data_IF_628034610890
#
_entry.id   IF_628034610890
#
_cell.length_a   1.000
_cell.length_b   1.000
_cell.length_c   1.000
_cell.angle_alpha   90.00
_cell.angle_beta   90.00
_cell.angle_gamma   90.00
#
_symmetry.space_group_name_H-M   'P 1'
#
loop_
_entity.id
_entity.type
_entity.pdbx_description
1 polymer ?
#
# COMPACT_ATOMS: atom_id res chain seq x y z
N UNK A 1 -6.35 -12.20 21.90
CA UNK A 1 -5.04 -12.30 22.91
C UNK A 1 -5.70 -13.48 23.57
N UNK A 2 -4.88 -14.23 23.97
CA UNK A 2 -4.86 -15.11 24.54
C UNK A 2 -5.16 -15.07 26.02
N UNK A 3 -5.49 -16.59 26.70
CA UNK A 3 -5.91 -16.33 28.62
C UNK A 3 -5.01 -15.25 29.37
N UNK A 4 -3.55 -15.30 28.62
CA UNK A 4 -3.10 -14.19 29.66
C UNK A 4 -2.20 -12.94 28.52
N UNK A 5 -3.77 -12.35 28.33
CA UNK A 5 -3.66 -11.04 27.64
C UNK A 5 -2.60 -10.68 26.44
N UNK A 6 -1.78 -11.78 25.98
CA UNK A 6 -0.67 -12.12 25.06
C UNK A 6 -1.47 -12.03 23.70
N UNK A 7 -0.96 -10.68 23.10
CA UNK A 7 -1.37 -11.03 21.72
C UNK A 7 -1.08 -12.16 20.76
N UNK A 8 -1.45 -12.65 19.72
CA UNK A 8 -0.76 -13.71 18.92
C UNK A 8 -1.48 -13.35 17.50
N UNK A 9 -0.91 -14.12 16.71
CA UNK A 9 -1.27 -13.96 15.15
C UNK A 9 -2.69 -14.23 14.65
N UNK A 10 -3.02 -13.84 13.77
CA UNK A 10 -4.60 -14.43 13.33
C UNK A 10 -4.18 -15.32 12.34
N UNK A 11 -4.77 -16.43 13.02
CA UNK A 11 -4.16 -17.93 12.37
C UNK A 11 -4.84 -17.91 10.82
N UNK A 12 -5.95 -17.05 10.69
CA UNK A 12 -7.14 -17.24 9.56
C UNK A 12 -6.82 -16.27 8.01
N UNK A 13 -6.17 -14.83 9.18
CA UNK A 13 -5.02 -14.21 8.23
C UNK A 13 -4.00 -14.85 7.65
N UNK A 14 -3.15 -15.55 8.28
CA UNK A 14 -1.87 -16.00 8.07
C UNK A 14 -2.55 -17.26 6.85
N UNK A 15 -3.36 -18.12 7.35
CA UNK A 15 -4.44 -18.44 5.83
C UNK A 15 -4.80 -17.74 4.69
N UNK A 16 -5.45 -16.67 5.22
CA UNK A 16 -5.98 -16.24 3.80
C UNK A 16 -4.88 -15.10 2.95
N UNK A 17 -3.63 -14.70 3.25
CA UNK A 17 -2.19 -14.08 2.45
C UNK A 17 -1.84 -15.41 1.91
N UNK A 18 -1.81 -16.44 2.53
CA UNK A 18 -1.04 -17.72 1.84
C UNK A 18 -1.37 -17.84 0.72
N UNK A 19 -2.84 -17.64 0.14
CA UNK A 19 -3.20 -18.28 -1.13
C UNK A 19 -2.56 -17.86 -2.26
N UNK A 20 -2.12 -18.65 -3.48
CA UNK A 20 -1.33 -18.97 -4.36
C UNK A 20 -0.07 -18.05 -3.88
N UNK A 21 0.27 -17.44 -3.05
CA UNK A 21 1.75 -16.83 -2.71
C UNK A 21 2.44 -17.60 -3.04
N UNK A 22 3.42 -17.42 -4.53
CA UNK A 22 4.47 -17.63 -5.05
C UNK A 22 5.74 -17.28 -4.25
N UNK A 23 6.66 -17.47 -3.21
CA UNK A 23 8.01 -16.22 -2.46
C UNK A 23 9.05 -16.52 -3.58
N UNK A 24 9.60 -17.87 -3.71
CA UNK A 24 9.95 -17.86 -4.43
C UNK A 24 10.25 -18.11 -6.09
N UNK A 25 9.25 -17.85 -6.56
CA UNK A 25 9.08 -17.62 -7.81
C UNK A 25 8.88 -15.82 -8.26
N UNK A 26 8.33 -15.43 -7.12
CA UNK A 26 8.30 -13.90 -7.26
C UNK A 26 9.86 -13.30 -7.07
N UNK A 27 10.51 -13.76 -6.65
CA UNK A 27 12.09 -13.81 -5.42
C UNK A 27 12.68 -13.64 -6.85
N UNK A 28 13.19 -14.91 -7.73
CA UNK A 28 13.51 -15.15 -8.88
C UNK A 28 13.34 -14.28 -9.80
N UNK A 29 11.97 -14.50 -9.93
CA UNK A 29 11.17 -13.48 -11.55
C UNK A 29 11.63 -12.44 -11.33
N UNK A 30 11.36 -11.37 -10.40
CA UNK A 30 11.99 -10.41 -10.49
C UNK A 30 13.54 -9.57 -10.18
N UNK A 31 14.12 -10.69 -9.24
CA UNK A 31 15.91 -10.73 -9.21
C UNK A 31 16.38 -10.67 -11.28
N UNK A 32 15.78 -11.70 -11.65
CA UNK A 32 16.03 -11.88 -13.57
C UNK A 32 15.95 -10.82 -14.08
N UNK A 33 14.36 -10.13 -13.92
CA UNK A 33 13.69 -8.92 -14.99
C UNK A 33 14.49 -7.64 -14.45
N UNK A 34 14.93 -7.58 -13.12
CA UNK A 34 15.59 -6.32 -13.02
C UNK A 34 17.30 -6.02 -13.14
N UNK A 35 17.72 -7.23 -12.90
CA UNK A 35 19.24 -7.27 -12.96
C UNK A 35 19.47 -7.98 -14.38
N UNK A 36 19.04 -7.29 -15.15
CA UNK A 36 18.99 -8.46 -16.56
C UNK A 36 20.36 -7.76 -17.06
N UNK A 37 21.09 -6.25 -17.33
CA UNK A 37 21.86 -5.83 -17.52
C UNK A 37 23.37 -5.81 -16.60
N UNK A 38 22.51 -4.89 -15.00
CA UNK A 38 23.29 -4.86 -13.99
C UNK A 38 22.26 -4.79 -12.71
N UNK A 39 23.14 -5.43 -11.80
CA UNK A 39 22.61 -5.70 -10.06
C UNK A 39 22.07 -4.15 -9.77
N UNK A 40 21.05 -3.85 -10.60
CA UNK A 40 19.85 -2.61 -9.91
C UNK A 40 18.98 -2.90 -8.99
N UNK A 41 19.01 -4.31 -8.50
CA UNK A 41 18.31 -4.99 -7.33
C UNK A 41 18.69 -5.59 -6.60
N UNK A 42 18.42 -5.88 -5.19
CA UNK A 42 19.60 -6.80 -4.47
C UNK A 42 17.83 -7.07 -3.17
N UNK A 43 17.81 -8.82 -2.70
CA UNK A 43 17.46 -8.57 -2.23
C UNK A 43 17.52 -8.29 -0.46
N UNK A 44 16.53 -7.73 0.31
CA UNK A 44 16.87 -7.49 1.46
C UNK A 44 16.09 -8.33 2.30
N UNK A 45 17.08 -9.01 3.00
CA UNK A 45 17.35 -10.25 3.83
C UNK A 45 16.49 -10.20 4.96
N UNK A 46 16.84 -9.40 5.92
CA UNK A 46 16.70 -8.59 7.10
C UNK A 46 14.68 -8.01 6.65
N UNK A 47 14.57 -7.44 6.15
CA UNK A 47 13.45 -6.70 5.82
C UNK A 47 12.49 -7.82 5.34
N UNK A 48 12.76 -8.83 4.41
CA UNK A 48 12.10 -9.52 3.89
C UNK A 48 11.39 -11.07 4.68
N UNK A 49 10.42 -11.31 4.99
CA UNK A 49 9.67 -12.52 5.54
C UNK A 49 8.66 -13.14 5.19
N UNK A 50 8.30 -14.85 5.41
CA UNK A 50 7.31 -15.44 4.54
C UNK A 50 6.20 -14.88 3.92
N UNK A 51 5.55 -13.72 3.84
CA UNK A 51 4.81 -13.73 3.17
C UNK A 51 5.18 -11.77 2.93
N UNK A 52 6.66 -11.22 2.49
CA UNK A 52 6.83 -10.18 2.20
C UNK A 52 8.30 -10.16 1.36
N UNK A 53 8.58 -10.09 0.04
CA UNK A 53 9.82 -10.12 -0.45
C UNK A 53 10.20 -8.69 -0.65
N UNK A 54 11.51 -8.59 0.11
CA UNK A 54 11.49 -6.89 0.08
C UNK A 54 13.42 -6.54 -0.97
N UNK A 55 13.24 -5.92 -1.90
CA UNK A 55 14.25 -5.75 -2.16
C UNK A 55 15.04 -4.14 -2.30
N UNK A 56 16.25 -4.09 -1.94
CA UNK A 56 16.88 -2.76 -2.07
C UNK A 56 17.14 -2.56 -3.46
N UNK A 57 16.78 -0.73 -3.63
CA UNK A 57 16.99 -0.70 -5.01
C UNK A 57 18.21 0.46 -5.47
N UNK A 58 19.33 -0.28 -5.98
CA UNK A 58 21.01 1.06 -6.10
C UNK A 58 20.97 2.14 -7.06
N UNK A 59 20.32 1.74 -7.84
CA UNK A 59 20.38 2.75 -9.28
C UNK A 59 18.88 3.26 -9.26
N UNK A 60 18.24 4.57 -9.67
CA UNK A 60 17.60 4.73 -9.64
C UNK A 60 16.82 5.22 -11.36
N UNK A 61 17.95 4.89 -11.76
CA UNK A 61 18.14 5.55 -13.83
C UNK A 61 17.09 3.60 -14.55
N UNK A 62 17.35 2.73 -13.47
CA UNK A 62 16.53 1.60 -14.17
C UNK A 62 15.54 0.67 -13.40
N UNK A 63 14.88 1.73 -12.25
CA UNK A 63 13.44 1.05 -11.98
C UNK A 63 12.43 1.26 -12.92
N UNK A 64 11.73 0.03 -12.99
CA UNK A 64 10.39 0.26 -13.73
C UNK A 64 9.55 -0.19 -13.13
N UNK A 65 7.77 0.74 -13.86
CA UNK A 65 6.82 1.18 -13.36
C UNK A 65 6.60 -0.11 -12.44
N UNK A 66 5.65 -0.24 -11.53
CA UNK A 66 4.50 -1.25 -10.97
C UNK A 66 3.80 -1.83 -11.52
N UNK A 67 3.00 -1.46 -12.61
CA UNK A 67 2.27 -1.80 -13.32
C UNK A 67 2.79 -2.72 -14.62
N UNK A 68 4.55 -1.98 -15.10
CA UNK A 68 5.47 -3.18 -15.66
C UNK A 68 5.31 -4.15 -15.18
N UNK A 69 5.67 -4.38 -14.28
CA UNK A 69 6.16 -5.62 -13.18
C UNK A 69 5.34 -6.33 -12.85
N UNK A 70 4.07 -5.94 -12.25
CA UNK A 70 2.74 -6.58 -12.51
C UNK A 70 2.03 -7.11 -13.11
N UNK A 71 2.24 -6.73 -14.60
CA UNK A 71 2.07 -7.43 -15.92
C UNK A 71 3.12 -8.77 -16.35
N UNK A 72 4.36 -8.53 -15.65
CA UNK A 72 4.72 -9.21 -16.11
C UNK A 72 5.39 -10.78 -15.46
N UNK A 73 4.72 -10.38 -14.15
CA UNK A 73 4.73 -11.44 -12.98
C UNK A 73 3.25 -12.36 -13.19
N UNK A 74 1.86 -11.58 -13.97
CA UNK A 74 0.84 -11.92 -14.18
C UNK A 74 0.86 -13.02 -15.14
N UNK A 75 1.72 -12.37 -15.93
CA UNK A 75 2.11 -13.50 -17.55
C UNK A 75 2.95 -14.62 -16.90
N UNK A 76 3.14 -14.64 -15.92
CA UNK A 76 4.10 -16.27 -15.23
C UNK A 76 3.33 -16.64 -13.94
N UNK A 77 2.35 -16.37 -13.94
CA UNK A 77 1.57 -16.96 -13.11
C UNK A 77 1.56 -16.72 -11.54
N UNK A 78 2.73 -15.53 -11.35
CA UNK A 78 2.58 -15.17 -10.14
C UNK A 78 1.46 -13.63 -10.01
N UNK A 79 0.81 -13.50 -9.07
CA UNK A 79 -0.32 -12.46 -8.34
C UNK A 79 0.52 -11.92 -7.29
N UNK A 80 0.56 -10.80 -7.24
CA UNK A 80 1.32 -10.51 -5.99
C UNK A 80 0.99 -8.69 -6.26
N UNK A 81 0.65 -8.15 -4.73
CA UNK A 81 1.12 -6.59 -4.60
C UNK A 81 2.41 -6.17 -4.76
N UNK A 82 3.15 -5.25 -5.50
CA UNK A 82 4.14 -4.41 -5.68
C UNK A 82 3.82 -3.09 -4.91
N UNK A 83 5.07 -2.63 -3.79
CA UNK A 83 5.06 -1.26 -3.96
C UNK A 83 6.04 -0.74 -3.88
N UNK A 84 6.78 0.27 -4.61
CA UNK A 84 7.69 1.46 -3.83
C UNK A 84 7.52 1.96 -2.92
N UNK A 85 8.55 1.70 -1.58
CA UNK A 85 8.67 2.34 -0.48
C UNK A 85 9.67 3.36 -0.55
N UNK A 86 10.18 4.06 1.06
CA UNK A 86 10.71 4.88 1.18
C UNK A 86 12.16 5.93 -0.28
N UNK A 87 11.12 6.49 -1.18
CA UNK A 87 11.64 7.26 -1.74
C UNK A 87 12.23 6.19 -2.58
N UNK A 88 11.52 5.21 -3.01
CA UNK A 88 12.15 4.04 -4.02
C UNK A 88 12.95 4.06 -4.25
N UNK A 89 13.72 3.48 -3.12
CA UNK A 89 14.99 3.03 -2.90
C UNK A 89 14.35 1.47 -2.14
N UNK A 90 13.30 1.25 -1.91
CA UNK A 90 12.99 -0.32 -1.85
C UNK A 90 11.53 -0.80 -2.48
N UNK A 91 11.47 -1.68 -2.94
CA UNK A 91 10.36 -2.28 -3.34
C UNK A 91 10.14 -3.49 -2.33
N UNK A 92 8.70 -3.32 -1.97
CA UNK A 92 8.36 -4.66 -1.52
C UNK A 92 7.06 -5.44 -1.90
N UNK A 93 6.89 -6.69 -1.97
CA UNK A 93 6.31 -7.58 -2.89
C UNK A 93 5.54 -8.26 -1.63
N UNK A 94 4.50 -8.49 -1.50
CA UNK A 94 3.23 -9.07 -0.48
C UNK A 94 2.52 -10.16 -1.68
N UNK A 95 2.01 -10.72 -0.53
CA UNK A 95 0.46 -11.79 -1.50
C UNK A 95 -0.41 -11.13 -1.94
N UNK A 96 -1.37 -11.35 -2.99
CA UNK A 96 -2.38 -10.32 -3.41
C UNK A 96 -3.44 -10.48 -2.72
N UNK A 97 -3.38 -11.00 -1.31
CA UNK A 97 -4.78 -10.95 -0.40
C UNK A 97 -3.83 -9.94 0.61
N UNK A 98 -2.50 -9.47 0.72
CA UNK A 98 -2.10 -9.00 1.94
C UNK A 98 -1.71 -7.60 1.68
N UNK A 99 -1.96 -6.32 0.65
CA UNK A 99 -2.11 -5.22 0.44
C UNK A 99 -2.97 -4.33 1.84
N UNK A 100 -2.31 -3.41 2.02
CA UNK A 100 -2.93 -2.44 2.63
C UNK A 100 -4.28 -2.15 2.62
N UNK A 101 -4.65 -2.30 1.29
CA UNK A 101 -6.35 -2.02 0.70
C UNK A 101 -6.77 -3.51 1.19
N UNK A 102 -6.26 -4.33 1.49
CA UNK A 102 -6.73 -5.80 1.50
C UNK A 102 -6.99 -6.11 2.47
N UNK A 103 -5.87 -5.65 3.50
CA UNK A 103 -6.15 -5.87 4.97
C UNK A 103 -7.58 -4.89 5.38
N UNK A 104 -7.38 -4.06 5.28
CA UNK A 104 -9.02 -2.98 5.41
C UNK A 104 -10.36 -3.98 5.53
N UNK A 105 -10.37 -4.77 4.30
CA UNK A 105 -11.21 -5.38 3.45
C UNK A 105 -11.18 -6.56 3.81
N UNK A 106 -10.58 -7.10 4.91
CA UNK A 106 -10.25 -8.68 5.68
C UNK A 106 -10.60 -7.82 6.83
N UNK A 107 -10.44 -7.28 7.68
CA UNK A 107 -10.81 -6.31 8.85
C UNK A 107 -12.33 -6.01 8.79
N UNK A 108 -12.70 -5.84 7.59
CA UNK A 108 -14.45 -5.55 7.56
C UNK A 108 -15.41 -7.03 7.40
N UNK A 109 -14.38 -8.18 6.61
CA UNK A 109 -15.47 -9.08 6.45
C UNK A 109 -14.87 -10.22 7.52
N UNK A 110 -13.76 -10.14 8.17
CA UNK A 110 -13.36 -11.10 8.89
C UNK A 110 -14.25 -10.86 10.36
N UNK A 111 -14.00 -9.43 10.24
CA UNK A 111 -14.06 -8.91 11.96
C UNK A 111 -15.17 -8.17 12.46
N UNK A 112 -16.18 -8.00 10.97
CA UNK A 112 -17.03 -7.23 11.06
C UNK A 112 -17.47 -5.48 11.29
N UNK A 113 -16.22 -5.14 11.19
CA UNK A 113 -15.71 -3.38 11.13
C UNK A 113 -16.08 -2.80 9.99
N UNK A 114 -17.48 -2.08 10.26
CA UNK A 114 -17.54 -1.14 9.01
C UNK A 114 -16.55 -0.26 8.61
N UNK A 115 -16.10 -0.28 7.23
CA UNK A 115 -15.11 0.36 6.72
C UNK A 115 -15.77 1.84 6.75
N UNK A 116 -16.71 2.39 7.05
CA UNK A 116 -17.38 3.69 7.43
C UNK A 116 -16.93 4.56 8.36
N UNK A 117 -16.69 3.16 9.73
CA UNK A 117 -16.05 3.53 10.91
C UNK A 117 -14.63 3.68 11.07
N UNK A 118 -13.67 3.30 9.80
CA UNK A 118 -12.44 3.67 9.90
C UNK A 118 -11.91 4.84 9.11
N UNK A 119 -10.45 5.15 10.42
CA UNK A 119 -9.96 6.21 9.47
C UNK A 119 -8.32 5.48 8.97
N UNK A 120 -8.43 6.41 7.71
CA UNK A 120 -6.77 5.56 7.14
C UNK A 120 -6.31 7.25 7.17
N UNK A 121 -4.82 7.04 7.57
CA UNK A 121 -4.15 8.09 7.47
C UNK A 121 -2.71 7.71 6.52
N UNK A 122 -2.58 8.58 5.59
CA UNK A 122 -1.48 8.52 4.98
C UNK A 122 -0.71 10.19 3.96
N UNK A 123 0.38 9.56 4.11
CA UNK A 123 1.10 11.23 3.56
C UNK A 123 0.62 11.63 2.48
N UNK A 124 0.32 13.10 2.17
CA UNK A 124 0.25 12.98 0.37
C UNK A 124 1.08 12.75 -0.54
N UNK A 125 1.90 12.57 -0.02
CA UNK A 125 3.22 11.26 -1.11
C UNK A 125 3.96 10.36 -0.21
N UNK A 126 4.66 9.33 -0.76
CA UNK A 126 4.73 7.96 0.27
C UNK A 126 5.23 7.22 -1.54
N UNK A 127 4.22 5.65 -0.24
CA UNK A 127 4.46 4.74 -1.60
C UNK A 127 3.53 4.37 -2.40
N UNK A 128 3.80 3.48 -3.67
CA UNK A 128 3.26 3.44 -4.64
C UNK A 128 1.69 3.18 -4.85
N UNK A 129 1.15 2.45 -3.47
CA UNK A 129 -0.37 1.89 -3.27
C UNK A 129 -1.00 2.96 -2.81
N UNK A 130 -0.99 4.27 -2.12
CA UNK A 130 -1.54 5.50 -1.80
C UNK A 130 -2.85 5.46 -2.85
N UNK A 131 -3.14 5.06 -4.15
CA UNK A 131 -4.18 5.13 -4.73
C UNK A 131 -5.18 3.88 -3.98
N UNK A 132 -4.48 2.85 -3.86
CA UNK A 132 -5.67 2.00 -3.59
C UNK A 132 -6.19 2.22 -1.94
N UNK A 133 -5.43 3.35 -0.90
CA UNK A 133 -5.74 3.40 0.34
C UNK A 133 -7.00 4.70 0.53
N UNK A 134 -6.90 5.29 -0.75
CA UNK A 134 -7.57 6.79 -1.06
C UNK A 134 -9.20 6.18 -1.47
N UNK A 135 -8.98 4.95 -2.42
CA UNK A 135 -10.39 4.91 -2.91
C UNK A 135 -10.88 3.95 -1.83
N UNK A 136 -12.21 4.41 -1.61
CA UNK A 136 -13.36 3.43 -0.77
C UNK A 136 -14.47 4.67 0.48
N UNK A 137 -14.88 4.34 1.41
CA UNK A 137 -16.13 4.86 1.87
C UNK A 137 -15.27 5.01 3.47
N UNK A 138 -14.12 4.53 3.71
CA UNK A 138 -13.36 4.79 4.70
C UNK A 138 -13.15 6.45 5.04
N UNK A 139 -13.16 6.98 6.22
CA UNK A 139 -12.66 8.04 6.36
C UNK A 139 -10.67 8.43 6.35
N UNK A 140 -10.62 9.37 5.20
CA UNK A 140 -9.01 9.36 4.92
C UNK A 140 -8.53 10.73 5.35
N UNK A 141 -7.45 10.59 6.26
CA UNK A 141 -6.88 11.85 6.45
C UNK A 141 -5.30 11.59 5.87
N UNK A 142 -5.42 12.98 5.32
CA UNK A 142 -4.09 13.11 4.15
C UNK A 142 -3.40 13.89 4.63
N UNK A 143 -1.76 13.84 5.01
CA UNK A 143 -0.98 14.86 5.99
C UNK A 143 -0.33 15.39 4.52
N UNK A 144 -0.25 16.87 4.21
CA UNK A 144 1.01 17.37 3.77
C UNK A 144 2.07 17.74 3.95
N UNK A 145 2.66 17.78 3.19
CA UNK A 145 4.08 18.83 3.51
C UNK A 145 5.17 17.84 4.37
N UNK A 146 4.75 16.32 4.48
CA UNK A 146 5.74 14.99 5.62
C UNK A 146 6.87 14.60 4.58
N UNK A 147 6.32 14.50 3.33
CA UNK A 147 7.55 13.91 2.23
C UNK A 147 7.73 14.58 1.23
N UNK A 148 9.01 15.43 0.72
CA UNK A 148 9.30 15.78 -0.42
C UNK A 148 8.80 14.98 -1.84
N UNK A 149 9.46 13.88 -2.03
CA UNK A 149 9.48 12.96 -3.11
C UNK A 149 8.75 11.68 -1.99
N UNK A 150 7.68 11.11 -3.32
CA UNK A 150 7.05 9.83 -3.28
C UNK A 150 7.65 8.61 -4.36
N UNK A 151 7.22 7.92 -4.36
CA UNK A 151 7.11 6.64 -5.28
C UNK A 151 5.81 6.65 -6.33
N UNK A 152 5.10 7.11 -6.32
CA UNK A 152 3.70 7.74 -6.78
C UNK A 152 4.19 7.60 -8.71
N UNK A 153 4.66 8.57 -9.04
CA UNK A 153 5.56 8.69 -9.98
C UNK A 153 5.81 7.06 -10.88
N UNK A 154 6.61 6.07 -10.03
CA UNK A 154 6.72 4.68 -10.27
C UNK A 154 5.80 3.68 -10.50
N UNK A 155 4.23 4.10 -10.35
CA UNK A 155 3.40 3.03 -10.25
C UNK A 155 2.84 2.67 -11.84
N UNK A 156 2.58 3.95 -12.65
CA UNK A 156 1.63 3.91 -13.60
C UNK A 156 3.13 3.76 -15.33
N UNK A 157 2.68 3.34 -16.06
CA UNK A 157 3.13 3.21 -17.51
C UNK A 157 2.38 4.05 -18.50
N UNK A 158 2.90 4.80 -19.62
CA UNK A 158 2.37 5.63 -20.58
C UNK A 158 1.27 5.28 -21.09
N UNK A 159 0.83 4.28 -20.86
CA UNK A 159 -0.31 3.33 -21.67
C UNK A 159 -1.42 3.20 -20.18
N UNK A 160 -1.21 3.54 -18.93
CA UNK A 160 -2.09 3.24 -18.04
C UNK A 160 -3.42 4.23 -17.75
N UNK A 161 -4.25 3.76 -17.14
CA UNK A 161 -5.52 4.42 -17.01
C UNK A 161 -4.81 5.92 -15.81
N UNK A 162 -5.35 6.55 -15.89
CA UNK A 162 -4.72 8.20 -15.23
C UNK A 162 -5.34 8.41 -13.51
N UNK A 163 -4.96 8.63 -12.64
CA UNK A 163 -5.57 8.99 -11.30
C UNK A 163 -7.13 9.13 -11.09
N UNK A 164 -7.19 9.99 -12.15
CA UNK A 164 -8.32 10.56 -11.98
C UNK A 164 -9.38 9.55 -12.47
N UNK A 165 -9.15 8.37 -13.16
CA UNK A 165 -9.99 7.91 -13.65
C UNK A 165 -10.44 6.79 -12.79
N UNK A 166 -9.54 6.40 -11.49
CA UNK A 166 -9.63 5.27 -10.57
C UNK A 166 -10.37 6.15 -9.13
N UNK A 167 -9.72 7.18 -8.94
CA UNK A 167 -9.73 8.09 -7.34
C UNK A 167 -11.05 9.13 -7.91
N UNK A 168 -12.10 9.44 -7.66
CA UNK A 168 -12.83 10.36 -7.08
C UNK A 168 -12.12 11.56 -7.00
N UNK A 169 -12.16 12.38 -8.11
CA UNK A 169 -11.31 14.11 -7.79
C UNK A 169 -11.57 14.93 -6.54
N UNK A 170 -13.15 14.76 -5.77
CA UNK A 170 -13.58 15.26 -4.66
C UNK A 170 -14.47 14.67 -4.35
N UNK A 171 -13.82 14.29 -2.68
CA UNK A 171 -14.46 13.27 -1.97
C UNK A 171 -14.20 14.05 -0.25
N UNK A 172 -15.68 13.82 0.25
CA UNK A 172 -16.47 14.47 1.22
C UNK A 172 -15.32 13.55 2.63
N UNK A 173 -14.97 12.19 2.32
CA UNK A 173 -14.40 11.72 3.15
C UNK A 173 -13.02 11.97 3.03
N UNK A 174 -12.14 12.32 2.45
CA UNK A 174 -10.86 13.33 2.48
C UNK A 174 -11.02 14.70 2.85
N UNK A 175 -9.89 14.43 4.15
CA UNK A 175 -9.69 15.72 4.69
C UNK A 175 -8.06 15.72 4.63
N UNK A 176 -7.25 17.00 4.47
CA UNK A 176 -6.20 17.56 4.40
C UNK A 176 -5.67 17.80 5.93
N UNK A 177 -4.52 17.68 6.28
CA UNK A 177 -3.68 18.48 6.84
C UNK A 177 -3.25 19.87 6.73
N UNK A 178 -2.92 21.17 7.32
CA UNK A 178 -2.71 22.29 6.90
C UNK A 178 -1.06 22.88 7.06
N UNK A 179 -0.79 22.00 8.30
CA UNK A 179 0.83 22.59 8.76
C UNK A 179 1.21 21.54 9.64
N UNK A 180 1.79 20.58 9.27
CA UNK A 180 2.65 19.33 9.71
C UNK A 180 2.20 18.34 10.21
N UNK A 181 2.79 17.51 11.58
CA UNK A 181 2.57 16.38 12.26
C UNK A 181 2.19 16.63 13.47
N UNK A 182 1.49 18.17 13.86
CA UNK A 182 1.28 18.69 15.29
C UNK A 182 -0.12 17.69 15.81
N UNK A 183 -0.04 17.36 16.58
CA UNK A 183 -1.19 16.56 17.44
C UNK A 183 -2.54 17.17 17.82
N UNK A 184 -2.56 18.33 17.76
CA UNK A 184 -3.64 19.58 17.67
C UNK A 184 -4.13 19.64 16.23
N UNK A 185 -3.37 19.79 15.06
CA UNK A 185 -3.99 19.79 14.29
C UNK A 185 -4.22 18.20 13.63
N UNK A 186 -4.04 17.19 13.83
CA UNK A 186 -4.56 15.78 13.55
C UNK A 186 -5.60 15.65 13.98
N UNK A 187 -5.98 16.15 15.88
CA UNK A 187 -7.10 16.13 16.35
C UNK A 187 -8.16 16.48 15.75
N UNK A 188 -7.93 18.04 15.36
CA UNK A 188 -8.63 18.93 14.42
C UNK A 188 -9.22 18.22 13.51
N UNK A 189 -8.57 17.79 12.54
CA UNK A 189 -8.39 17.25 11.39
C UNK A 189 -9.54 15.51 11.31
N UNK A 190 -9.46 15.03 12.26
CA UNK A 190 -10.02 14.11 12.61
C UNK A 190 -11.65 14.13 12.83
N UNK A 191 -12.01 15.17 14.01
CA UNK A 191 -13.08 16.15 13.88
C UNK A 191 -13.79 16.02 12.59
N UNK A 192 -12.69 17.09 11.89
CA UNK A 192 -13.61 17.21 10.34
C UNK A 192 -14.07 15.64 9.62
N UNK A 193 -13.23 15.01 9.69
CA UNK A 193 -13.56 14.10 8.98
C UNK A 193 -14.70 13.38 9.26
N UNK A 194 -14.73 13.05 10.95
CA UNK A 194 -16.23 12.81 11.93
C UNK A 194 -17.02 13.38 11.29
N UNK A 195 -17.47 14.29 10.97
CA UNK A 195 -18.30 15.90 10.77
C UNK A 195 -18.98 15.67 9.10
N UNK A 196 -18.07 15.06 8.35
CA UNK A 196 -18.19 15.10 6.93
C UNK A 196 -18.91 14.17 6.77
N UNK A 197 -18.16 12.78 7.27
CA UNK A 197 -19.12 11.38 6.91
C UNK A 197 -20.57 11.60 7.34
N UNK A 198 -21.13 12.21 9.04
CA UNK A 198 -22.50 12.50 9.05
C UNK A 198 -23.40 13.49 8.04
N UNK A 199 -22.68 14.53 7.52
CA UNK A 199 -23.24 15.44 6.46
C UNK A 199 -23.46 15.06 5.26
N UNK A 200 -22.65 13.50 4.40
CA UNK A 200 -23.33 12.81 3.30
C UNK A 200 -24.11 11.44 3.62
N UNK A 201 -25.05 11.95 4.69
CA UNK A 201 -25.86 10.99 5.36
C UNK A 201 -25.65 9.49 5.05
N UNK A 202 -24.37 9.34 5.35
CA UNK A 202 -23.83 7.97 5.45
C UNK A 202 -23.20 7.64 6.46
#
# INVERSE_FOLDING_TARGET
MDADGKLRADQDYATHIDYRWGYDGVKRTISKMMNSRDKTVVEDSTASNAHCVSFLIKSSEQVRPVDELRQKLRMRGLRCHLMYCRNSTRLQVVPLLASRSQALRYLFVRWGMSVMNMYVILGEKGDSDREELISGSHKTVIMKGIVEKGSEELLRTAGSYQREDIVPGESPLIVYTNEGIRSEEIMKVLKEASKAAAASGM
#
